data_IF_135277721240
#
_entry.id   IF_135277721240
#
_cell.length_a   1.000
_cell.length_b   1.000
_cell.length_c   1.000
_cell.angle_alpha   90.00
_cell.angle_beta   90.00
_cell.angle_gamma   90.00
#
_symmetry.space_group_name_H-M   'P 1'
#
loop_
_entity.id
_entity.type
_entity.pdbx_description
1 polymer ?
#
# COMPACT_ATOMS: atom_id res chain seq x y z
N UNK A 1 3.45 11.52 35.77
CA UNK A 1 1.99 12.07 35.29
C UNK A 1 2.47 10.45 34.42
N UNK A 2 0.41 10.53 33.68
CA UNK A 2 0.77 9.38 32.66
C UNK A 2 1.46 9.22 31.96
N UNK A 3 1.60 8.73 30.89
CA UNK A 3 2.86 8.60 29.42
C UNK A 3 1.95 9.48 28.51
N UNK A 4 2.14 9.89 27.73
CA UNK A 4 1.41 10.61 25.85
C UNK A 4 1.36 8.88 25.29
N UNK A 5 0.96 9.64 24.53
CA UNK A 5 0.54 8.16 23.93
C UNK A 5 0.36 8.34 22.10
N UNK A 6 1.69 7.50 21.29
CA UNK A 6 1.78 7.90 20.32
C UNK A 6 1.17 7.23 19.13
N UNK A 7 0.54 6.84 18.60
CA UNK A 7 -0.43 6.20 17.43
C UNK A 7 0.31 6.36 16.15
N UNK A 8 0.67 5.09 15.74
CA UNK A 8 1.54 5.43 14.58
C UNK A 8 1.02 4.59 13.05
N UNK A 9 0.70 4.65 12.27
CA UNK A 9 0.14 4.31 11.42
C UNK A 9 0.47 4.97 10.11
N UNK A 10 -0.03 3.73 8.35
CA UNK A 10 0.02 4.09 7.52
C UNK A 10 -1.64 4.74 6.86
N UNK A 11 -1.69 5.64 6.01
CA UNK A 11 -3.00 5.86 5.74
C UNK A 11 -3.77 4.16 5.22
N UNK A 12 -4.91 4.58 5.18
CA UNK A 12 -5.86 3.46 5.37
C UNK A 12 -5.83 2.29 5.68
N UNK A 13 -4.78 1.89 7.14
CA UNK A 13 -4.93 1.23 8.19
C UNK A 13 -5.91 0.80 9.18
N UNK A 14 -6.92 1.58 9.06
CA UNK A 14 -7.59 1.43 10.36
C UNK A 14 -7.74 2.66 11.70
N UNK A 15 -6.49 3.77 11.20
CA UNK A 15 -5.93 4.36 12.42
C UNK A 15 -7.28 5.34 12.49
N UNK A 16 -8.00 5.53 11.82
CA UNK A 16 -9.14 6.69 12.56
C UNK A 16 -10.10 5.30 13.63
N UNK A 17 -10.24 4.81 13.13
CA UNK A 17 -11.19 3.73 14.21
C UNK A 17 -10.08 3.74 15.73
N UNK A 18 -8.73 3.24 15.62
CA UNK A 18 -8.28 3.03 16.70
C UNK A 18 -7.86 4.02 17.62
N UNK A 19 -7.76 5.11 16.81
CA UNK A 19 -7.58 6.77 17.34
C UNK A 19 -9.08 7.27 18.00
N UNK A 20 -9.95 6.58 18.03
CA UNK A 20 -11.24 7.23 17.94
C UNK A 20 -11.58 6.60 19.03
N UNK A 21 -11.25 4.90 19.30
CA UNK A 21 -11.26 4.42 21.03
C UNK A 21 -11.07 5.42 21.90
N UNK A 22 -9.40 5.86 21.60
CA UNK A 22 -9.10 6.75 23.38
C UNK A 22 -9.81 8.14 22.92
N UNK A 23 -10.22 8.66 21.65
CA UNK A 23 -10.93 10.31 21.53
C UNK A 23 -12.04 10.15 22.35
N UNK A 24 -12.75 8.82 22.50
CA UNK A 24 -13.99 8.74 23.44
C UNK A 24 -13.90 8.62 24.98
N UNK A 25 -12.91 7.92 25.38
CA UNK A 25 -12.88 7.93 26.63
C UNK A 25 -12.08 9.49 27.26
N UNK A 26 -12.96 10.07 28.66
CA UNK A 26 -12.79 11.71 29.20
C UNK A 26 -11.26 11.74 29.35
N UNK A 27 -10.80 10.87 30.04
CA UNK A 27 -9.45 10.50 30.30
C UNK A 27 -8.61 11.12 29.12
N UNK A 28 -8.67 11.17 28.01
CA UNK A 28 -7.73 11.43 26.50
C UNK A 28 -8.36 12.78 26.02
N UNK A 29 -7.13 13.40 25.57
CA UNK A 29 -7.48 14.64 24.68
C UNK A 29 -6.33 13.81 23.53
N UNK A 30 -7.69 13.51 22.52
CA UNK A 30 -6.48 12.79 20.80
C UNK A 30 -6.61 13.54 19.59
N UNK A 31 -5.02 14.47 19.69
CA UNK A 31 -5.02 14.70 18.15
C UNK A 31 -5.46 14.17 16.93
N UNK A 32 -5.89 14.35 16.09
CA UNK A 32 -5.77 13.97 14.80
C UNK A 32 -5.19 14.16 14.02
N UNK A 33 -3.90 13.73 13.61
CA UNK A 33 -2.67 13.65 12.32
C UNK A 33 -1.88 14.68 12.64
N UNK A 34 -1.29 15.01 13.77
CA UNK A 34 -0.61 16.06 14.10
C UNK A 34 0.67 16.67 12.81
N UNK A 35 0.45 15.98 11.69
CA UNK A 35 1.44 16.17 10.68
C UNK A 35 0.70 15.97 9.43
N UNK A 36 -0.95 16.89 9.62
CA UNK A 36 -1.87 17.24 8.45
C UNK A 36 -1.11 18.34 8.13
N UNK A 37 -0.78 18.42 6.93
CA UNK A 37 -0.63 19.58 6.37
C UNK A 37 -1.58 21.19 6.16
N UNK A 38 -2.75 20.68 6.21
CA UNK A 38 -4.31 21.26 6.48
C UNK A 38 -3.60 22.09 8.09
N UNK A 39 -3.17 21.64 8.74
CA UNK A 39 -2.48 22.74 9.75
C UNK A 39 -2.13 23.60 9.87
N UNK A 40 -1.38 23.87 8.78
CA UNK A 40 -0.80 25.35 8.18
C UNK A 40 -1.54 26.17 7.97
N UNK A 41 -2.94 25.78 7.89
CA UNK A 41 -3.92 26.83 7.35
C UNK A 41 -5.02 26.81 7.80
N UNK A 42 -5.40 26.15 8.83
CA UNK A 42 -6.99 25.54 9.49
C UNK A 42 -7.48 26.86 10.43
N UNK A 43 -8.59 26.97 9.86
CA UNK A 43 -9.08 27.90 10.35
C UNK A 43 -9.69 27.50 11.63
N UNK A 44 -10.14 27.86 12.99
CA UNK A 44 -11.28 27.61 14.06
C UNK A 44 -12.76 27.23 13.44
N UNK A 45 -12.89 27.77 12.10
CA UNK A 45 -14.60 27.14 11.91
C UNK A 45 -14.35 26.23 11.18
N UNK A 46 -13.23 26.28 9.97
CA UNK A 46 -12.99 24.65 9.51
C UNK A 46 -12.61 23.35 9.80
N UNK A 47 -11.82 24.04 11.05
CA UNK A 47 -11.63 22.93 12.18
C UNK A 47 -13.22 22.51 13.16
N UNK A 48 -13.95 22.54 13.51
CA UNK A 48 -14.99 22.50 13.76
C UNK A 48 -16.23 22.29 12.45
N UNK A 49 -15.87 22.29 11.29
CA UNK A 49 -16.84 21.70 10.24
C UNK A 49 -16.10 20.38 9.23
N UNK A 50 -14.77 20.40 9.25
CA UNK A 50 -14.15 18.87 8.82
C UNK A 50 -14.27 17.77 9.32
N UNK A 51 -15.53 17.29 9.32
CA UNK A 51 -15.72 15.70 9.55
C UNK A 51 -15.46 14.69 8.51
N UNK A 52 -16.26 13.40 8.81
CA UNK A 52 -15.97 12.19 7.28
C UNK A 52 -17.24 12.66 6.70
N UNK A 53 -18.00 13.02 6.70
CA UNK A 53 -18.43 13.87 5.38
C UNK A 53 -18.21 14.91 4.59
N UNK A 54 -17.21 15.27 4.86
CA UNK A 54 -16.25 15.85 3.76
C UNK A 54 -15.47 15.21 3.23
N UNK A 55 -14.85 14.37 3.19
CA UNK A 55 -14.38 12.84 2.49
C UNK A 55 -14.99 12.10 1.99
N UNK A 56 -16.36 11.98 0.60
CA UNK A 56 -16.84 11.36 -0.14
C UNK A 56 -16.26 10.09 -0.13
N UNK A 57 -16.57 8.75 0.30
CA UNK A 57 -15.92 7.28 0.12
C UNK A 57 -15.44 6.59 1.00
N UNK A 58 -14.51 7.64 2.28
CA UNK A 58 -13.76 7.11 3.11
C UNK A 58 -14.15 5.89 3.71
N UNK A 59 -14.73 5.39 3.83
CA UNK A 59 -15.15 4.35 5.22
C UNK A 59 -15.07 4.67 6.38
N UNK A 60 -14.96 5.46 6.71
CA UNK A 60 -14.62 5.92 8.51
C UNK A 60 -15.69 5.32 9.26
N UNK A 61 -15.41 5.24 10.25
CA UNK A 61 -16.39 5.05 11.40
C UNK A 61 -17.22 6.76 11.78
N UNK A 62 -18.49 6.53 12.05
CA UNK A 62 -18.98 8.01 12.43
C UNK A 62 -18.22 8.15 13.70
N UNK A 63 -18.06 9.68 13.50
CA UNK A 63 -17.13 10.55 14.52
C UNK A 63 -18.39 11.44 15.12
N UNK A 64 -18.41 11.40 16.60
CA UNK A 64 -19.00 12.08 17.63
C UNK A 64 -18.73 13.81 17.31
N UNK A 65 -17.34 14.08 16.73
CA UNK A 65 -16.85 15.23 16.56
C UNK A 65 -15.73 15.41 15.39
N UNK A 66 -16.27 16.42 14.97
CA UNK A 66 -15.21 16.94 13.55
C UNK A 66 -13.54 16.16 14.27
N UNK A 67 -12.83 15.95 12.64
CA UNK A 67 -11.65 15.50 13.37
C UNK A 67 -10.45 16.23 14.08
N UNK A 68 -10.51 17.77 13.70
CA UNK A 68 -9.61 18.48 14.62
C UNK A 68 -10.24 19.50 15.59
N UNK A 69 -11.18 19.14 16.39
CA UNK A 69 -11.66 19.74 16.88
C UNK A 69 -10.87 19.91 18.05
N UNK A 70 -9.89 18.61 18.51
CA UNK A 70 -8.98 19.24 19.68
C UNK A 70 -8.27 20.58 19.38
N UNK A 71 -7.66 20.76 18.45
CA UNK A 71 -6.83 21.73 18.12
C UNK A 71 -7.64 23.28 17.99
N UNK A 72 -8.67 23.18 18.23
CA UNK A 72 -9.56 24.96 18.65
C UNK A 72 -9.05 25.59 18.98
N UNK A 73 -8.24 25.31 20.66
CA UNK A 73 -7.92 25.98 21.91
C UNK A 73 -6.12 26.73 20.95
N UNK A 74 -5.96 26.11 19.99
CA UNK A 74 -4.18 25.99 19.41
C UNK A 74 -4.14 26.90 18.35
N UNK A 75 -5.27 26.79 17.39
CA UNK A 75 -5.71 27.61 16.02
C UNK A 75 -5.24 29.37 16.58
N UNK A 76 -4.10 30.19 15.49
CA UNK A 76 -4.29 31.06 15.53
C UNK A 76 -4.88 31.36 14.21
N UNK A 77 -4.58 32.99 13.70
CA UNK A 77 -5.08 33.44 12.62
C UNK A 77 -3.81 32.85 11.21
N UNK A 78 -2.79 32.02 11.46
CA UNK A 78 -1.84 31.27 10.25
C UNK A 78 -1.94 30.03 10.56
N UNK A 79 -3.02 29.57 11.45
CA UNK A 79 -3.37 27.68 11.83
C UNK A 79 -3.02 27.04 12.60
N UNK A 80 -2.38 26.06 13.46
CA UNK A 80 -2.24 25.10 14.48
C UNK A 80 -0.85 26.44 14.82
N UNK A 81 -0.68 26.57 16.21
CA UNK A 81 0.59 27.40 16.58
C UNK A 81 1.45 26.77 16.79
N UNK A 82 2.39 26.39 16.08
CA UNK A 82 3.67 26.26 16.19
C UNK A 82 4.30 25.22 14.94
N UNK A 83 2.64 25.00 14.53
CA UNK A 83 3.50 24.23 12.94
C UNK A 83 3.54 24.39 11.97
N UNK A 84 4.49 23.82 11.15
CA UNK A 84 5.09 24.33 9.60
C UNK A 84 4.71 23.03 8.63
N UNK A 85 4.00 23.80 6.84
CA UNK A 85 4.02 23.01 6.41
C UNK A 85 5.18 21.52 6.33
N UNK A 86 6.36 22.15 6.30
CA UNK A 86 7.10 20.50 6.40
C UNK A 86 7.10 19.95 7.25
N UNK A 87 6.36 19.86 8.22
CA UNK A 87 6.44 18.77 9.33
C UNK A 87 5.04 17.66 8.55
N UNK A 88 4.69 17.52 7.30
CA UNK A 88 3.55 16.76 7.03
C UNK A 88 4.51 16.06 6.45
N UNK A 89 5.32 15.99 5.09
CA UNK A 89 6.01 15.08 4.75
C UNK A 89 7.77 15.28 4.84
N UNK A 90 8.29 16.02 4.95
CA UNK A 90 9.71 16.38 4.56
C UNK A 90 10.21 16.06 6.09
N UNK A 91 11.86 15.38 5.46
CA UNK A 91 12.52 14.76 6.64
C UNK A 91 12.18 13.30 7.35
N UNK A 92 10.85 12.77 6.14
CA UNK A 92 10.57 11.25 6.45
C UNK A 92 11.08 10.42 6.92
N UNK A 93 12.27 10.32 6.66
CA UNK A 93 13.06 8.89 7.08
C UNK A 93 14.36 9.61 8.00
N UNK A 94 14.35 10.72 8.26
CA UNK A 94 15.35 11.22 9.28
C UNK A 94 15.45 10.92 10.56
N UNK A 95 15.78 10.19 11.03
CA UNK A 95 16.15 9.96 12.54
C UNK A 95 16.93 10.77 13.48
N UNK A 96 18.25 10.77 12.90
CA UNK A 96 19.42 11.43 13.36
C UNK A 96 19.21 12.61 13.70
N UNK A 97 18.67 13.86 12.93
CA UNK A 97 18.47 14.39 12.92
C UNK A 97 17.73 15.08 14.20
N UNK A 98 18.48 16.65 14.80
CA UNK A 98 17.37 17.24 15.49
C UNK A 98 16.57 18.06 14.62
N UNK A 99 15.12 18.06 14.86
CA UNK A 99 14.21 18.80 14.24
C UNK A 99 13.51 19.83 15.45
N UNK A 100 14.29 20.43 16.04
CA UNK A 100 13.72 21.56 17.34
C UNK A 100 12.32 21.86 17.13
N UNK A 101 12.30 22.45 15.82
CA UNK A 101 10.91 23.24 15.79
C UNK A 101 9.65 22.44 15.55
N UNK A 102 9.68 21.17 15.29
CA UNK A 102 8.82 20.04 15.28
C UNK A 102 8.95 19.02 16.51
N UNK A 103 9.56 19.33 17.16
CA UNK A 103 9.87 18.82 18.97
C UNK A 103 8.71 19.97 19.77
N UNK A 104 9.05 21.25 19.37
CA UNK A 104 8.37 22.25 20.02
C UNK A 104 6.93 22.03 19.85
N UNK A 105 6.50 22.00 18.63
CA UNK A 105 5.14 21.75 18.55
C UNK A 105 4.13 20.87 19.02
N UNK A 106 5.09 19.59 18.77
CA UNK A 106 4.26 18.06 19.87
C UNK A 106 4.23 18.74 20.71
N UNK A 107 5.72 19.31 21.45
CA UNK A 107 5.70 19.61 23.48
C UNK A 107 4.42 20.36 23.53
N UNK A 108 3.86 21.26 22.71
CA UNK A 108 3.11 22.17 22.73
C UNK A 108 1.63 21.55 22.74
N UNK A 109 1.41 20.37 22.46
CA UNK A 109 -0.15 19.45 22.21
C UNK A 109 -0.30 18.99 23.38
N UNK A 110 1.22 18.29 23.60
CA UNK A 110 1.26 17.40 24.92
C UNK A 110 1.01 18.21 26.09
N UNK A 111 1.73 19.64 26.45
CA UNK A 111 1.54 20.61 27.30
C UNK A 111 -0.33 21.14 27.11
N UNK A 112 -0.77 21.17 26.58
CA UNK A 112 -2.06 21.37 26.08
C UNK A 112 -3.22 20.58 27.27
N UNK A 113 -3.09 19.43 26.68
CA UNK A 113 -3.54 18.04 27.23
C UNK A 113 -3.30 17.93 28.55
N UNK A 114 -2.06 18.43 29.47
CA UNK A 114 -1.66 18.19 30.31
C UNK A 114 -2.39 19.81 30.92
N UNK A 115 -2.68 20.27 30.91
CA UNK A 115 -2.71 21.91 31.27
C UNK A 115 -4.49 21.52 31.37
N UNK A 116 -5.10 20.58 31.01
CA UNK A 116 -6.52 20.01 30.89
C UNK A 116 -6.72 19.26 32.15
N UNK A 117 -5.84 19.07 32.64
CA UNK A 117 -5.87 17.92 33.15
C UNK A 117 -5.86 16.04 32.60
N UNK A 118 -5.61 15.93 31.49
CA UNK A 118 -6.10 14.90 30.57
C UNK A 118 -4.44 13.99 29.93
N UNK A 119 -4.88 12.87 29.32
CA UNK A 119 -3.56 12.38 28.94
C UNK A 119 -3.76 12.80 27.16
N UNK A 120 -2.24 13.25 26.31
CA UNK A 120 -2.22 13.44 25.17
C UNK A 120 -2.23 11.95 24.71
N UNK A 121 -3.43 11.83 23.27
CA UNK A 121 -3.13 11.01 22.29
C UNK A 121 -2.69 11.39 21.17
N UNK A 122 -1.75 11.10 20.37
CA UNK A 122 -1.51 11.75 19.15
C UNK A 122 -1.16 10.85 18.22
N UNK A 123 -2.45 10.79 17.15
CA UNK A 123 -2.40 10.14 15.89
C UNK A 123 -2.22 10.08 14.64
N UNK A 124 -0.96 9.36 14.44
CA UNK A 124 -0.09 9.97 12.82
C UNK A 124 -0.53 8.46 12.30
N UNK A 125 -0.71 9.22 10.69
CA UNK A 125 -0.16 8.55 9.30
C UNK A 125 0.51 9.00 8.60
N UNK A 126 1.44 10.33 9.20
CA UNK A 126 2.91 10.28 8.67
C UNK A 126 3.56 10.32 9.57
N UNK A 127 4.20 9.11 10.60
CA UNK A 127 5.07 8.81 11.31
C UNK A 127 6.00 8.14 11.27
N UNK A 128 5.39 6.75 10.70
CA UNK A 128 5.81 5.40 10.59
C UNK A 128 7.52 5.38 10.28
N UNK A 129 7.92 6.17 9.56
CA UNK A 129 9.37 6.38 8.84
C UNK A 129 10.16 7.23 10.06
N UNK A 130 9.58 8.17 10.93
CA UNK A 130 10.20 8.59 12.06
C UNK A 130 9.88 8.18 13.65
N UNK A 131 9.69 6.92 13.82
CA UNK A 131 8.87 6.24 15.07
C UNK A 131 10.48 6.50 15.87
N UNK A 132 11.89 6.24 15.46
CA UNK A 132 13.08 6.02 16.41
C UNK A 132 13.48 7.56 17.00
N UNK A 133 13.13 8.42 15.98
CA UNK A 133 12.94 9.91 16.02
C UNK A 133 12.13 10.68 17.47
N UNK A 134 10.64 10.07 17.25
CA UNK A 134 9.61 10.30 17.83
C UNK A 134 10.16 9.98 19.25
N UNK A 135 10.87 8.21 19.38
CA UNK A 135 11.08 7.85 20.97
C UNK A 135 12.25 8.00 21.45
N UNK A 136 13.32 8.99 20.76
CA UNK A 136 14.67 9.38 21.31
C UNK A 136 13.89 10.72 22.21
N UNK A 137 12.79 11.51 21.58
CA UNK A 137 12.64 12.46 21.89
C UNK A 137 11.52 12.97 23.36
N UNK A 138 10.81 12.10 22.72
CA UNK A 138 9.37 11.26 24.20
C UNK A 138 9.43 10.49 25.11
N UNK A 139 9.02 10.25 25.72
CA UNK A 139 9.06 9.61 27.07
C UNK A 139 7.18 9.45 26.49
N UNK A 140 7.00 8.29 25.73
CA UNK A 140 6.12 8.22 25.08
C UNK A 140 5.37 6.57 25.34
N UNK A 141 4.32 6.25 25.22
CA UNK A 141 4.02 5.13 24.64
C UNK A 141 4.01 5.12 23.17
N UNK A 142 4.61 4.06 22.66
CA UNK A 142 4.36 4.22 21.08
C UNK A 142 3.76 3.01 20.78
N UNK A 143 2.64 2.80 19.89
CA UNK A 143 2.13 2.11 19.31
C UNK A 143 1.97 2.00 17.64
N UNK A 144 2.38 0.71 17.34
CA UNK A 144 2.31 0.53 15.60
C UNK A 144 1.07 0.09 15.15
N UNK A 145 0.37 0.22 14.31
CA UNK A 145 -0.61 -0.35 13.82
C UNK A 145 -0.49 -0.67 12.21
N UNK A 146 -0.32 -1.94 12.04
CA UNK A 146 -0.24 -2.32 10.78
C UNK A 146 -1.82 -3.21 10.04
N UNK A 147 -1.61 -2.79 8.68
CA UNK A 147 -2.47 -3.62 7.73
C UNK A 147 -1.62 -4.90 6.89
N UNK A 148 -3.00 -5.66 6.28
CA UNK A 148 -2.46 -5.75 5.30
C UNK A 148 -2.39 -4.88 3.89
N UNK A 149 -0.86 -5.18 3.84
CA UNK A 149 -0.79 -4.50 2.93
C UNK A 149 -0.95 -4.09 1.21
N UNK A 150 -1.25 -5.78 1.14
CA UNK A 150 -1.98 -5.41 -0.28
C UNK A 150 -3.54 -5.22 -0.31
N UNK A 151 -4.27 -5.28 0.77
CA UNK A 151 -5.83 -4.86 1.16
C UNK A 151 -5.54 -3.27 1.13
N UNK A 152 -4.52 -2.78 2.45
CA UNK A 152 -4.48 -1.57 2.42
C UNK A 152 -4.05 -0.59 0.86
N UNK A 153 -3.14 -1.15 0.17
CA UNK A 153 -3.22 -0.78 -1.15
C UNK A 153 -4.65 -0.56 -1.91
N UNK A 154 -5.50 -1.59 -2.17
CA UNK A 154 -6.46 -1.81 -2.88
C UNK A 154 -7.47 -0.93 -2.20
N UNK A 155 -7.60 -0.43 -1.11
CA UNK A 155 -8.51 0.92 -0.26
C UNK A 155 -7.79 2.02 -0.92
N UNK A 156 -6.90 2.08 -0.54
CA UNK A 156 -6.26 3.61 -1.61
C UNK A 156 -6.58 3.70 -3.19
N UNK A 157 -6.07 2.58 -3.82
CA UNK A 157 -6.72 2.34 -5.59
C UNK A 157 -7.95 2.27 -5.79
N UNK A 158 -8.77 2.09 -4.81
CA UNK A 158 -10.48 2.32 -5.03
C UNK A 158 -10.79 3.72 -5.07
N UNK A 159 -10.55 3.88 -3.74
CA UNK A 159 -10.21 5.92 -3.49
C UNK A 159 -10.27 6.32 -4.78
N UNK A 160 -9.09 6.00 -6.01
CA UNK A 160 -8.92 6.77 -7.35
C UNK A 160 -9.84 6.59 -7.77
N UNK A 161 -10.19 5.31 -8.11
CA UNK A 161 -11.02 4.94 -9.29
C UNK A 161 -12.17 5.34 -8.95
N UNK A 162 -12.66 4.85 -7.84
CA UNK A 162 -14.25 5.34 -7.61
C UNK A 162 -14.77 6.96 -7.06
N UNK A 163 -13.64 7.62 -6.51
CA UNK A 163 -13.90 9.01 -6.17
C UNK A 163 -12.92 9.69 -6.64
N UNK A 164 -12.29 9.33 -7.72
CA UNK A 164 -11.47 10.35 -8.30
C UNK A 164 -10.29 11.00 -7.13
N UNK A 165 -10.00 10.49 -6.14
CA UNK A 165 -9.33 10.51 -4.84
C UNK A 165 -7.83 10.16 -4.99
N UNK A 166 -6.69 10.38 -5.39
CA UNK A 166 -5.65 10.04 -6.09
C UNK A 166 -4.81 10.28 -4.74
N UNK A 167 -5.27 10.43 -3.52
CA UNK A 167 -4.01 11.12 -2.76
C UNK A 167 -3.19 9.97 -2.10
N UNK A 168 -4.00 9.10 -1.99
CA UNK A 168 -3.68 8.10 -0.94
C UNK A 168 -2.55 6.88 -1.68
N UNK A 169 -3.07 7.41 -3.47
CA UNK A 169 -1.50 6.28 -4.43
C UNK A 169 -0.52 7.06 -3.88
N UNK A 170 -0.62 8.53 -4.13
CA UNK A 170 0.25 9.38 -4.62
C UNK A 170 1.53 9.36 -3.64
N UNK A 171 0.80 9.30 -2.15
CA UNK A 171 1.98 10.02 -0.87
C UNK A 171 2.89 8.46 -1.41
N UNK A 172 3.16 7.45 -1.37
CA UNK A 172 3.80 6.06 -0.75
C UNK A 172 5.37 6.61 -2.40
N UNK A 173 4.83 7.43 -3.35
CA UNK A 173 5.93 7.76 -4.17
C UNK A 173 6.42 8.78 -3.34
N UNK A 174 5.64 10.22 -2.76
CA UNK A 174 6.15 11.43 -2.48
C UNK A 174 6.94 11.12 -0.94
N UNK A 175 7.03 9.61 -0.54
CA UNK A 175 7.67 9.83 0.90
C UNK A 175 8.62 8.43 0.39
N UNK A 176 8.93 7.95 -0.67
CA UNK A 176 9.92 6.96 -1.32
C UNK A 176 10.61 7.70 -1.95
N UNK A 177 10.39 9.01 -2.76
CA UNK A 177 11.16 10.08 -2.91
C UNK A 177 12.19 10.69 -2.26
N UNK A 178 12.33 11.17 -0.89
CA UNK A 178 12.74 11.48 0.18
C UNK A 178 14.12 10.73 0.46
N UNK A 179 13.71 8.98 -0.10
CA UNK A 179 15.01 8.27 -0.04
C UNK A 179 15.80 7.83 -1.30
N UNK A 180 16.90 8.26 -1.56
CA UNK A 180 17.63 8.10 -3.21
C UNK A 180 17.35 6.46 -3.08
N UNK A 181 18.14 5.97 -2.31
CA UNK A 181 18.68 4.28 -2.18
C UNK A 181 17.08 3.70 -2.91
N UNK A 182 16.06 3.67 -2.03
CA UNK A 182 15.39 3.21 -1.70
C UNK A 182 14.03 3.20 -3.21
N UNK A 183 14.00 4.78 -3.48
CA UNK A 183 13.52 5.22 -4.77
C UNK A 183 13.75 4.51 -6.08
N UNK A 184 15.47 4.56 -6.37
CA UNK A 184 15.94 3.78 -7.34
C UNK A 184 16.05 2.27 -7.44
N UNK A 185 15.82 1.41 -6.59
CA UNK A 185 15.83 -0.05 -6.30
C UNK A 185 14.05 -0.12 -6.76
N UNK A 186 13.56 1.04 -6.77
CA UNK A 186 11.36 0.25 -7.26
C UNK A 186 11.83 1.44 -8.82
N UNK A 187 12.84 2.24 -9.70
CA UNK A 187 12.70 2.65 -10.17
C UNK A 187 11.60 4.34 -10.54
N UNK A 188 11.32 4.71 -9.16
CA UNK A 188 10.53 5.56 -8.76
C UNK A 188 11.42 6.75 -8.64
N UNK A 189 11.04 7.94 -9.31
CA UNK A 189 11.60 8.73 -9.85
C UNK A 189 12.04 10.16 -8.50
N UNK A 190 13.13 10.55 -8.43
CA UNK A 190 13.22 10.99 -7.28
C UNK A 190 12.75 12.36 -7.22
N UNK A 191 12.07 13.09 -6.40
CA UNK A 191 10.72 13.64 -6.32
C UNK A 191 11.40 14.95 -5.77
N UNK A 192 11.87 16.59 -5.74
CA UNK A 192 12.63 17.21 -5.47
C UNK A 192 11.54 17.63 -4.42
N UNK A 193 12.06 18.08 -3.03
CA UNK A 193 11.57 18.99 -2.06
C UNK A 193 11.59 20.05 -1.67
N UNK A 194 11.97 20.87 -2.85
CA UNK A 194 12.28 22.63 -2.84
C UNK A 194 10.82 23.21 -2.91
N UNK A 195 9.81 22.59 -3.00
CA UNK A 195 8.26 23.55 -3.07
C UNK A 195 7.11 22.97 -2.09
N UNK A 196 6.26 23.35 -1.37
CA UNK A 196 5.23 23.22 -0.85
C UNK A 196 4.59 21.75 -1.27
N UNK A 197 3.94 21.08 -0.33
CA UNK A 197 3.44 19.91 -0.40
C UNK A 197 2.25 19.90 -1.57
N UNK A 198 1.42 20.69 -1.24
CA UNK A 198 0.17 21.10 -2.29
C UNK A 198 0.91 21.09 -3.62
N UNK A 199 1.91 21.47 -4.12
CA UNK A 199 2.74 22.38 -5.37
C UNK A 199 3.28 21.04 -5.99
N UNK A 200 3.91 20.37 -4.97
CA UNK A 200 4.58 18.99 -5.48
C UNK A 200 3.42 17.72 -6.06
N UNK A 201 2.45 18.10 -4.96
CA UNK A 201 1.21 17.40 -5.35
C UNK A 201 0.43 17.38 -6.24
N UNK A 202 0.29 18.43 -6.38
CA UNK A 202 0.13 18.99 -8.12
C UNK A 202 0.70 18.52 -9.24
N UNK A 203 1.81 18.67 -9.68
CA UNK A 203 2.64 18.79 -10.21
C UNK A 203 3.21 17.03 -10.82
N UNK A 204 2.56 16.21 -10.09
CA UNK A 204 2.99 14.51 -9.96
C UNK A 204 1.34 13.56 -9.92
N UNK A 205 0.33 14.92 -10.13
CA UNK A 205 -0.48 13.95 -10.21
C UNK A 205 -0.51 13.28 -11.14
N UNK A 206 -0.57 14.16 -12.35
CA UNK A 206 -0.46 13.19 -14.04
C UNK A 206 0.08 12.30 -13.99
N UNK A 207 1.46 12.54 -13.91
CA UNK A 207 2.83 11.50 -13.85
C UNK A 207 2.49 10.50 -13.71
N UNK A 208 2.44 10.06 -11.98
CA UNK A 208 2.03 8.82 -11.37
C UNK A 208 0.86 8.80 -11.21
N UNK A 209 -0.40 9.21 -11.89
CA UNK A 209 -1.78 9.03 -12.01
C UNK A 209 -1.79 7.95 -13.31
N UNK A 210 -0.58 8.37 -13.97
CA UNK A 210 -1.13 7.57 -15.29
C UNK A 210 -0.17 5.75 -15.02
N UNK A 211 0.45 5.68 -13.85
CA UNK A 211 0.86 4.09 -13.66
C UNK A 211 -0.09 3.07 -13.38
N UNK A 212 0.26 2.00 -14.07
CA UNK A 212 -0.70 0.64 -14.36
C UNK A 212 -0.62 -0.12 -12.97
N UNK A 213 -2.11 -0.37 -11.94
CA UNK A 213 -2.05 -0.48 -10.97
C UNK A 213 -0.53 -1.69 -9.87
N UNK A 214 -0.21 -2.51 -11.28
CA UNK A 214 0.60 -3.44 -10.19
C UNK A 214 1.75 -2.46 -10.23
N UNK A 215 2.67 -1.70 -10.72
CA UNK A 215 3.37 -0.81 -10.49
C UNK A 215 3.12 0.28 -9.48
N UNK A 216 1.87 0.40 -9.06
CA UNK A 216 1.76 1.36 -7.85
C UNK A 216 1.54 0.46 -6.73
N UNK A 217 1.72 -0.82 -6.73
CA UNK A 217 1.44 -1.63 -5.77
C UNK A 217 2.72 -2.10 -5.55
N UNK A 218 3.91 -2.20 -6.41
CA UNK A 218 4.73 -2.07 -6.16
C UNK A 218 6.00 -1.45 -5.59
N UNK A 219 5.38 0.33 -5.96
CA UNK A 219 5.76 1.05 -5.22
C UNK A 219 5.58 1.14 -3.89
N UNK A 220 4.16 1.10 -3.11
CA UNK A 220 3.34 0.84 -2.27
C UNK A 220 4.07 -0.28 -0.79
N UNK A 221 4.13 -1.60 -1.86
CA UNK A 221 4.81 -2.68 -0.83
C UNK A 221 6.19 -2.39 -0.52
N UNK A 222 7.41 -1.82 -1.54
CA UNK A 222 8.34 -1.03 -0.96
C UNK A 222 8.29 0.03 0.49
N UNK A 223 7.08 1.25 0.07
CA UNK A 223 7.70 1.72 0.74
C UNK A 223 6.50 1.43 2.57
N UNK A 224 5.50 0.50 2.54
CA UNK A 224 4.88 0.03 3.91
C UNK A 224 6.11 -0.79 4.01
N UNK A 225 7.02 -1.72 3.30
CA UNK A 225 8.09 -2.46 3.77
C UNK A 225 9.57 -1.69 4.35
N UNK A 226 9.74 -0.69 3.74
CA UNK A 226 10.68 0.50 4.15
C UNK A 226 10.31 1.13 5.84
N UNK A 227 8.95 1.76 5.79
CA UNK A 227 8.74 2.27 6.97
C UNK A 227 8.67 1.47 7.83
N UNK A 228 7.67 0.50 7.78
CA UNK A 228 7.14 -0.35 8.87
C UNK A 228 8.10 -0.86 9.61
N UNK A 229 9.38 -1.63 8.56
CA UNK A 229 10.96 -2.05 9.57
C UNK A 229 11.41 -1.28 10.21
N UNK A 230 11.59 0.44 9.96
CA UNK A 230 11.61 1.67 10.58
C UNK A 230 11.27 1.26 12.01
N UNK A 231 9.92 1.45 12.29
CA UNK A 231 9.26 1.45 13.23
C UNK A 231 9.27 0.34 14.23
N UNK A 232 9.59 -0.74 13.66
CA UNK A 232 9.39 -1.90 14.90
C UNK A 232 10.35 -1.58 15.91
N UNK A 233 11.27 -1.27 15.61
CA UNK A 233 12.32 -1.56 17.22
C UNK A 233 11.88 0.39 18.35
N UNK A 234 11.30 0.60 17.32
CA UNK A 234 10.76 2.19 18.02
C UNK A 234 9.25 2.02 19.24
N UNK A 235 8.12 1.06 18.87
CA UNK A 235 7.14 1.12 19.56
C UNK A 235 7.17 -0.19 20.62
N UNK A 236 6.15 0.35 21.80
CA UNK A 236 6.15 -0.43 22.63
C UNK A 236 5.15 -1.96 22.34
N UNK A 237 3.83 -1.56 21.54
CA UNK A 237 3.53 -2.51 20.46
C UNK A 237 2.83 -2.04 19.26
N UNK A 238 2.59 -3.07 19.10
CA UNK A 238 2.14 -3.49 17.54
C UNK A 238 0.87 -4.60 17.15
N UNK A 239 -0.63 -3.76 16.34
CA UNK A 239 -1.83 -4.02 16.71
C UNK A 239 -1.47 -4.20 15.03
N UNK A 240 -2.14 -5.42 15.00
CA UNK A 240 -2.41 -6.16 13.70
C UNK A 240 -3.45 -5.99 13.54
N UNK A 241 -4.60 -4.82 12.62
CA UNK A 241 -5.69 -4.68 12.77
C UNK A 241 -6.90 -5.51 12.11
N UNK A 242 -6.32 -6.41 11.49
CA UNK A 242 -6.93 -7.25 10.58
C UNK A 242 -7.54 -8.71 11.66
N UNK A 243 -6.23 -8.98 12.05
CA UNK A 243 -6.16 -9.76 13.27
C UNK A 243 -6.96 -9.77 14.44
N UNK A 244 -7.39 -7.68 14.97
CA UNK A 244 -7.80 -7.26 16.04
C UNK A 244 -9.64 -7.77 15.64
N UNK A 245 -9.48 -7.95 14.21
CA UNK A 245 -10.76 -7.89 13.50
C UNK A 245 -11.40 -9.40 13.84
N UNK A 246 -10.72 -9.90 13.25
CA UNK A 246 -10.97 -11.54 13.05
C UNK A 246 -11.05 -12.57 13.93
N UNK A 247 -10.01 -12.22 15.01
CA UNK A 247 -9.05 -13.01 16.16
C UNK A 247 -9.65 -12.57 17.42
N UNK A 248 -10.57 -13.54 18.23
CA UNK A 248 -11.10 -12.86 19.64
C UNK A 248 -9.73 -13.27 20.58
N UNK A 249 -8.98 -14.09 20.57
CA UNK A 249 -7.79 -14.64 21.26
C UNK A 249 -7.05 -13.45 21.23
N UNK A 250 -6.72 -12.73 20.11
CA UNK A 250 -5.71 -11.67 19.64
C UNK A 250 -6.12 -10.28 19.98
N UNK A 251 -7.57 -10.65 19.90
CA UNK A 251 -8.06 -9.53 20.32
C UNK A 251 -7.61 -8.92 21.91
N UNK A 252 -8.18 -10.16 22.45
CA UNK A 252 -8.11 -9.97 24.61
C UNK A 252 -6.79 -10.05 24.64
N UNK A 253 -5.81 -10.18 23.64
CA UNK A 253 -4.39 -10.44 23.82
C UNK A 253 -3.78 -8.78 23.95
N UNK A 254 -4.54 -7.58 23.13
CA UNK A 254 -4.77 -6.35 22.74
C UNK A 254 -4.73 -5.38 23.91
N UNK A 255 -5.97 -6.25 24.24
CA UNK A 255 -6.78 -5.76 25.08
C UNK A 255 -6.07 -5.68 26.13
N UNK A 256 -5.64 -6.36 26.93
CA UNK A 256 -4.97 -6.74 28.26
C UNK A 256 -3.23 -5.87 27.58
N UNK A 257 -2.82 -6.10 26.72
CA UNK A 257 -1.85 -5.23 26.42
C UNK A 257 -1.39 -3.87 26.37
N UNK A 258 -2.91 -3.18 25.85
CA UNK A 258 -3.29 -1.72 26.16
C UNK A 258 -3.48 -1.43 27.48
N UNK A 259 -4.07 -1.99 28.13
CA UNK A 259 -4.66 -1.92 29.29
C UNK A 259 -3.33 -1.57 30.07
N UNK A 260 -2.19 -2.83 30.33
CA UNK A 260 -1.19 -3.02 31.35
C UNK A 260 -0.40 -1.43 30.65
N UNK A 261 -0.62 -0.68 29.05
CA UNK A 261 0.23 0.32 28.85
C UNK A 261 -0.20 1.62 29.41
N UNK A 262 -1.44 2.04 29.59
CA UNK A 262 -2.17 3.19 29.51
C UNK A 262 -3.36 3.10 30.77
N UNK A 263 -3.36 2.15 31.58
CA UNK A 263 -4.50 1.90 32.40
C UNK A 263 -5.40 2.43 31.88
N UNK A 264 -6.01 1.92 30.94
CA UNK A 264 -7.38 2.13 30.51
C UNK A 264 -7.79 0.63 29.87
N UNK A 265 -8.51 0.43 30.47
CA UNK A 265 -9.59 -1.31 29.48
C UNK A 265 -9.99 -0.35 28.12
N UNK A 266 -9.92 -1.06 27.29
CA UNK A 266 -10.53 -1.32 25.65
C UNK A 266 -11.47 -2.32 25.80
N UNK A 267 -11.81 -2.22 24.77
CA UNK A 267 -12.94 -3.20 24.24
C UNK A 267 -13.41 -3.25 22.41
N UNK A 268 -12.67 -4.18 22.07
CA UNK A 268 -12.62 -4.12 20.51
C UNK A 268 -13.74 -5.33 19.39
N UNK A 269 -14.33 -5.37 20.43
CA UNK A 269 -15.33 -5.88 19.76
C UNK A 269 -16.44 -5.78 18.76
N UNK A 270 -16.12 -3.97 18.59
CA UNK A 270 -17.04 -4.00 17.50
C UNK A 270 -15.49 -3.43 16.27
N UNK A 271 -14.30 -4.24 16.41
CA UNK A 271 -13.40 -3.97 15.49
C UNK A 271 -14.00 -5.00 14.17
N UNK A 272 -13.61 -3.63 13.26
CA UNK A 272 -14.08 -4.22 11.66
C UNK A 272 -13.15 -3.50 10.81
N UNK A 273 -12.72 -4.28 10.10
CA UNK A 273 -11.54 -3.61 8.88
C UNK A 273 -12.20 -4.33 7.42
N UNK A 274 -12.69 -4.08 6.31
CA UNK A 274 -12.84 -4.28 5.23
C UNK A 274 -12.21 -5.37 4.45
N UNK A 275 -12.38 -5.86 3.63
CA UNK A 275 -11.30 -6.51 2.48
C UNK A 275 -12.14 -6.42 1.13
N UNK A 276 -10.95 -6.69 0.44
CA UNK A 276 -11.82 -6.08 -1.52
C UNK A 276 -11.44 -7.20 -1.74
N UNK A 277 -12.05 -7.31 -2.84
CA UNK A 277 -11.77 -8.67 -4.27
C UNK A 277 -10.80 -7.95 -4.81
N UNK A 278 -9.65 -8.44 -4.70
CA UNK A 278 -8.69 -8.39 -5.68
C UNK A 278 -8.63 -8.49 -7.27
N UNK A 279 -9.41 -9.57 -7.50
CA UNK A 279 -9.73 -10.56 -8.64
C UNK A 279 -10.34 -9.26 -9.43
N UNK A 280 -11.22 -8.77 -8.98
CA UNK A 280 -11.95 -7.45 -10.01
C UNK A 280 -11.18 -6.64 -9.59
N UNK A 281 -10.07 -6.07 -9.56
CA UNK A 281 -9.14 -5.01 -9.77
C UNK A 281 -7.96 -5.35 -11.19
N UNK A 282 -8.11 -6.30 -11.71
CA UNK A 282 -7.76 -6.87 -12.91
C UNK A 282 -6.29 -6.88 -12.66
N UNK A 283 -5.78 -7.42 -11.34
CA UNK A 283 -4.22 -7.19 -11.42
C UNK A 283 -3.60 -8.41 -11.75
N UNK A 284 -2.73 -7.75 -13.05
CA UNK A 284 -1.42 -9.13 -12.85
C UNK A 284 -0.33 -9.31 -12.33
N UNK A 285 -0.66 -9.93 -10.81
CA UNK A 285 0.40 -9.74 -9.92
C UNK A 285 1.38 -10.67 -9.65
N UNK A 286 1.53 -11.38 -10.62
CA UNK A 286 2.82 -12.37 -10.85
C UNK A 286 3.90 -11.68 -11.09
N UNK A 287 3.92 -11.04 -12.00
CA UNK A 287 4.77 -9.67 -12.23
C UNK A 287 5.55 -8.89 -11.19
N UNK A 288 4.81 -8.39 -10.24
CA UNK A 288 5.02 -7.04 -9.29
C UNK A 288 5.75 -8.31 -8.23
N UNK A 289 5.19 -9.25 -8.13
CA UNK A 289 5.11 -10.39 -6.78
C UNK A 289 6.12 -11.23 -6.90
N UNK A 290 6.90 -11.56 -8.28
CA UNK A 290 8.11 -11.94 -8.19
C UNK A 290 9.34 -11.10 -8.02
N UNK A 291 9.22 -9.78 -8.50
CA UNK A 291 10.34 -8.91 -8.82
C UNK A 291 10.43 -8.56 -7.16
N UNK A 292 9.45 -7.95 -6.51
CA UNK A 292 9.21 -8.11 -5.26
C UNK A 292 9.91 -9.26 -4.27
N UNK A 293 10.13 -10.23 -4.37
CA UNK A 293 10.44 -11.72 -3.73
C UNK A 293 11.52 -11.53 -4.47
N UNK A 294 11.94 -11.38 -5.29
CA UNK A 294 13.41 -11.47 -5.44
C UNK A 294 14.29 -10.61 -4.93
N UNK A 295 13.84 -9.03 -5.22
CA UNK A 295 14.58 -7.87 -4.52
C UNK A 295 14.67 -8.09 -3.10
N UNK A 296 13.67 -8.81 -2.34
CA UNK A 296 13.67 -9.12 -0.51
C UNK A 296 14.44 -10.75 -0.49
N UNK A 297 13.90 -11.37 -1.16
CA UNK A 297 14.44 -12.55 -0.73
C UNK A 297 16.05 -13.41 -0.96
N UNK A 298 16.58 -12.64 -1.67
CA UNK A 298 18.16 -12.40 -1.75
C UNK A 298 18.85 -12.40 -0.35
N UNK A 299 20.07 -13.20 -0.13
CA UNK A 299 20.20 -13.49 0.91
C UNK A 299 20.98 -12.44 1.78
N UNK A 300 20.74 -11.24 1.42
CA UNK A 300 21.27 -9.70 2.07
C UNK A 300 19.97 -9.80 3.13
N UNK A 301 18.80 -9.89 2.92
CA UNK A 301 17.52 -9.56 3.82
C UNK A 301 17.99 -10.42 4.88
N UNK A 302 18.39 -11.91 4.83
CA UNK A 302 19.18 -12.31 5.67
C UNK A 302 19.97 -12.29 6.73
N UNK A 303 21.29 -11.45 5.64
CA UNK A 303 22.05 -10.82 6.68
C UNK A 303 21.92 -9.85 7.22
N UNK A 304 20.77 -8.72 6.74
CA UNK A 304 20.56 -7.11 7.42
C UNK A 304 19.22 -7.91 8.84
N UNK A 305 18.58 -8.91 8.79
CA UNK A 305 17.80 -9.84 9.87
C UNK A 305 18.92 -10.44 10.82
N UNK A 306 20.03 -11.20 10.32
CA UNK A 306 20.34 -11.12 11.32
C UNK A 306 21.80 -10.15 11.89
N UNK A 307 21.81 -8.99 11.53
CA UNK A 307 22.68 -8.38 12.21
C UNK A 307 22.18 -7.11 12.91
N UNK A 308 20.41 -7.10 12.37
CA UNK A 308 19.86 -6.79 14.22
C UNK A 308 19.21 -7.74 14.63
N UNK A 309 19.23 -7.69 16.04
CA UNK A 309 18.59 -8.57 17.07
C UNK A 309 17.04 -7.75 16.73
N UNK A 310 16.57 -8.55 16.19
CA UNK A 310 14.93 -8.83 15.10
C UNK A 310 14.08 -8.62 15.61
N UNK A 311 12.95 -7.71 16.79
CA UNK A 311 12.23 -7.76 17.53
C UNK A 311 10.78 -8.81 16.87
N UNK A 312 10.52 -9.74 17.62
CA UNK A 312 9.25 -10.06 17.39
C UNK A 312 8.44 -9.00 16.16
N UNK A 313 8.43 -8.14 16.13
CA UNK A 313 7.37 -7.14 15.77
C UNK A 313 8.22 -7.20 13.60
N UNK A 314 9.55 -7.27 14.05
CA UNK A 314 9.92 -7.64 12.41
C UNK A 314 9.49 -8.75 11.62
N UNK A 315 9.64 -9.94 12.64
CA UNK A 315 9.25 -11.01 11.93
C UNK A 315 7.77 -10.68 11.96
N UNK A 316 6.50 -10.15 12.38
CA UNK A 316 5.17 -10.08 12.61
C UNK A 316 4.95 -9.31 10.73
N UNK A 317 6.11 -8.08 10.48
CA UNK A 317 5.69 -7.61 9.35
C UNK A 317 6.13 -8.24 8.06
N UNK A 318 7.38 -8.94 8.09
CA UNK A 318 7.60 -9.95 7.16
C UNK A 318 6.96 -10.87 6.70
N UNK A 319 5.99 -11.55 7.81
CA UNK A 319 5.20 -12.88 8.28
C UNK A 319 3.37 -12.11 7.27
N UNK A 320 3.44 -10.74 7.94
CA UNK A 320 2.13 -10.26 7.23
C UNK A 320 2.54 -10.22 5.98
N UNK A 321 3.48 -9.35 5.12
CA UNK A 321 3.65 -9.17 3.71
C UNK A 321 3.62 -10.62 3.28
N UNK A 322 4.60 -11.44 3.70
CA UNK A 322 4.51 -12.70 2.82
C UNK A 322 3.21 -13.06 2.91
N UNK A 323 2.53 -13.56 3.68
CA UNK A 323 1.14 -13.74 3.78
C UNK A 323 0.14 -13.33 2.87
N UNK A 324 0.11 -11.82 2.78
CA UNK A 324 -0.63 -10.89 2.02
C UNK A 324 -0.29 -10.88 0.15
N UNK A 325 0.49 -11.26 -0.12
CA UNK A 325 1.49 -11.58 -1.42
C UNK A 325 0.66 -12.66 -1.79
N UNK A 326 1.20 -13.88 -0.84
CA UNK A 326 0.58 -15.29 -1.32
C UNK A 326 -0.78 -15.25 -1.41
N UNK A 327 -1.91 -14.55 -0.77
CA UNK A 327 -3.37 -15.00 -0.84
C UNK A 327 -4.32 -13.56 -1.91
N UNK A 328 -2.90 -12.60 -2.06
CA UNK A 328 -3.25 -11.67 -3.23
C UNK A 328 -2.93 -12.62 -4.72
N UNK A 329 -1.60 -13.56 -4.65
CA UNK A 329 -1.69 -14.18 -6.09
C UNK A 329 -2.76 -15.43 -5.73
N UNK A 330 -2.91 -16.32 -5.62
CA UNK A 330 -4.00 -16.92 -5.30
C UNK A 330 -5.67 -16.24 -5.68
N UNK A 331 -5.60 -15.19 -5.29
CA UNK A 331 -7.34 -14.20 -5.71
C UNK A 331 -6.90 -13.96 -7.06
N UNK A 332 -6.08 -13.72 -7.69
CA UNK A 332 -5.85 -13.56 -9.02
C UNK A 332 -5.53 -14.59 -9.98
N UNK A 333 -5.65 -15.79 -9.61
CA UNK A 333 -6.55 -17.19 -10.53
C UNK A 333 -4.47 -17.43 -10.96
N UNK A 334 -3.49 -17.01 -10.16
CA UNK A 334 -2.00 -17.59 -9.77
C UNK A 334 -2.57 -19.19 -9.44
N UNK A 335 -2.17 -20.22 -10.66
CA UNK A 335 -2.39 -21.34 -10.55
C UNK A 335 -1.57 -22.06 -9.09
N UNK A 336 -2.71 -22.19 -7.91
CA UNK A 336 -1.77 -22.79 -6.58
C UNK A 336 -1.33 -24.27 -7.17
N UNK A 337 -0.04 -23.99 -7.57
CA UNK A 337 0.64 -25.25 -7.09
C UNK A 337 0.80 -25.35 -5.52
N UNK A 338 0.60 -27.22 -5.45
CA UNK A 338 -0.21 -27.55 -3.80
C UNK A 338 0.60 -26.75 -2.67
N UNK A 339 2.17 -26.29 -2.87
CA UNK A 339 2.41 -25.35 -1.96
C UNK A 339 1.37 -24.33 -1.32
N UNK A 340 0.71 -23.80 -1.92
CA UNK A 340 -0.50 -22.69 -1.51
C UNK A 340 -1.10 -23.64 0.07
N UNK A 341 -1.25 -24.87 -0.12
CA UNK A 341 -2.45 -25.76 0.37
C UNK A 341 -1.69 -25.96 1.51
N UNK A 342 -0.29 -26.36 1.57
CA UNK A 342 0.97 -26.81 2.38
C UNK A 342 0.81 -25.42 3.01
N UNK A 343 1.51 -24.48 2.59
CA UNK A 343 1.51 -23.45 3.42
C UNK A 343 0.32 -22.67 4.86
N UNK A 344 -0.81 -23.39 4.04
CA UNK A 344 -1.97 -23.24 4.70
C UNK A 344 -2.15 -24.11 5.66
N UNK A 345 -1.54 -25.18 5.50
CA UNK A 345 -1.75 -26.44 6.61
C UNK A 345 -0.21 -26.14 7.75
N UNK A 346 0.55 -25.70 7.46
CA UNK A 346 1.42 -25.35 8.65
C UNK A 346 1.51 -24.08 9.41
N UNK A 347 1.52 -24.44 10.72
CA UNK A 347 1.88 -23.54 11.81
C UNK A 347 3.14 -22.95 12.22
N UNK A 348 3.88 -23.65 11.18
CA UNK A 348 5.49 -22.93 11.62
C UNK A 348 5.84 -22.19 10.21
N UNK A 349 6.73 -20.71 10.57
CA UNK A 349 7.00 -19.75 9.96
C UNK A 349 8.30 -20.58 8.56
N UNK A 350 9.08 -21.20 8.85
CA UNK A 350 9.80 -22.29 8.45
C UNK A 350 9.72 -22.66 7.66
N UNK A 351 8.49 -23.52 7.49
CA UNK A 351 7.87 -24.18 6.43
C UNK A 351 7.13 -23.31 5.53
N UNK A 352 6.32 -22.42 5.84
CA UNK A 352 5.80 -21.04 4.99
C UNK A 352 7.00 -20.40 4.12
N UNK A 353 8.01 -20.21 4.44
CA UNK A 353 9.64 -19.60 3.92
C UNK A 353 9.64 -20.52 2.53
N UNK A 354 10.29 -22.23 3.14
CA UNK A 354 10.30 -23.28 1.71
C UNK A 354 8.72 -23.11 1.25
N UNK A 355 7.94 -23.40 1.26
CA UNK A 355 6.63 -23.61 0.70
C UNK A 355 6.90 -22.22 -0.58
N UNK A 356 6.83 -20.72 -0.20
CA UNK A 356 6.71 -19.93 -1.07
C UNK A 356 8.45 -19.88 -1.67
N UNK A 357 9.46 -20.65 -1.75
CA UNK A 357 10.49 -20.43 -2.42
C UNK A 357 10.68 -21.86 -3.12
N UNK A 358 9.70 -23.11 -3.08
CA UNK A 358 8.91 -23.78 -3.90
C UNK A 358 8.48 -23.56 -4.82
N UNK A 359 7.17 -22.51 -4.42
CA UNK A 359 6.04 -21.84 -5.15
C UNK A 359 6.64 -20.85 -6.45
N UNK A 360 7.78 -19.96 -5.85
CA UNK A 360 8.63 -19.38 -6.32
C UNK A 360 9.07 -20.17 -7.75
N UNK A 361 9.73 -21.18 -7.24
CA UNK A 361 10.59 -21.63 -8.62
C UNK A 361 9.96 -22.71 -9.66
N UNK A 362 8.86 -23.06 -9.34
CA UNK A 362 7.60 -23.65 -9.84
C UNK A 362 7.26 -22.37 -10.82
N UNK A 363 6.49 -21.00 -10.81
CA UNK A 363 6.50 -20.18 -11.00
C UNK A 363 7.72 -19.51 -12.11
N UNK A 364 8.68 -19.20 -11.68
CA UNK A 364 9.95 -19.27 -12.98
C UNK A 364 9.80 -20.36 -13.98
N UNK A 365 9.51 -21.70 -13.93
CA UNK A 365 9.44 -22.59 -14.38
C UNK A 365 8.39 -22.52 -15.69
N UNK A 366 7.38 -21.87 -15.25
CA UNK A 366 6.03 -21.56 -15.96
C UNK A 366 6.57 -20.52 -16.91
N UNK A 367 6.92 -19.54 -16.23
CA UNK A 367 7.52 -18.16 -17.14
C UNK A 367 8.10 -18.67 -18.25
N UNK A 368 9.28 -19.40 -18.05
CA UNK A 368 10.20 -20.19 -19.07
C UNK A 368 9.75 -20.78 -20.43
N UNK A 369 8.79 -21.35 -19.77
CA UNK A 369 7.54 -21.87 -21.07
C UNK A 369 6.34 -20.98 -21.54
N UNK A 370 6.50 -20.09 -20.85
CA UNK A 370 4.87 -19.09 -21.39
C UNK A 370 6.24 -17.69 -22.19
N UNK A 371 7.00 -17.53 -21.75
CA UNK A 371 8.15 -16.84 -22.78
C UNK A 371 8.91 -17.46 -24.09
N UNK A 372 8.67 -19.22 -23.89
CA UNK A 372 8.84 -19.82 -25.07
C UNK A 372 7.82 -19.85 -26.05
N UNK A 373 6.57 -19.72 -25.18
CA UNK A 373 5.25 -20.44 -26.11
C UNK A 373 4.88 -19.00 -26.97
N UNK A 374 4.82 -17.70 -26.08
CA UNK A 374 4.90 -16.09 -26.92
C UNK A 374 6.59 -16.07 -28.15
N UNK A 375 7.63 -16.40 -27.81
CA UNK A 375 8.55 -16.42 -29.26
C UNK A 375 8.09 -17.39 -29.73
N UNK A 376 7.72 -18.51 -29.86
CA UNK A 376 6.52 -19.49 -30.96
C UNK A 376 5.65 -18.95 -31.74
N UNK A 377 4.68 -18.05 -30.70
CA UNK A 377 3.22 -17.59 -31.54
C UNK A 377 4.07 -16.03 -32.60
N UNK A 378 5.14 -15.94 -32.05
CA UNK A 378 5.85 -13.90 -32.78
C UNK A 378 6.28 -14.99 -34.18
N UNK A 379 6.98 -16.11 -34.46
CA UNK A 379 7.46 -16.78 -35.26
C UNK A 379 7.01 -17.38 -36.06
N UNK A 380 5.41 -17.70 -35.49
CA UNK A 380 4.27 -18.15 -36.64
C UNK A 380 3.60 -17.10 -37.05
N UNK A 381 3.10 -15.90 -36.29
CA UNK A 381 2.51 -14.45 -37.36
C UNK A 381 4.06 -14.04 -38.14
N UNK A 382 5.08 -14.19 -38.24
CA UNK A 382 5.99 -14.20 -39.13
C UNK A 382 5.98 -14.64 -39.89
N UNK A 383 5.67 -15.62 -40.13
CA UNK A 383 5.36 -17.13 -41.09
C UNK A 383 4.09 -16.56 -41.72
N UNK A 384 3.22 -16.76 -41.00
CA UNK A 384 1.61 -16.30 -41.56
C UNK A 384 1.87 -14.80 -42.66
N UNK A 385 2.86 -13.78 -42.01
CA UNK A 385 2.99 -12.46 -42.55
C UNK A 385 3.64 -12.44 -43.94
N UNK A 386 4.70 -14.00 -43.93
CA UNK A 386 5.36 -13.84 -45.63
C UNK A 386 4.59 -14.61 -46.21
N UNK A 387 3.42 -15.46 -45.81
CA UNK A 387 2.98 -16.32 -46.66
C UNK A 387 2.01 -15.51 -47.77
N UNK A 388 1.05 -14.33 -46.37
CA UNK A 388 0.47 -13.17 -47.40
C UNK A 388 0.94 -12.32 -47.91
N UNK A 389 2.04 -12.08 -47.84
CA UNK A 389 2.71 -11.58 -48.93
C UNK A 389 3.09 -12.08 -50.29
N UNK A 390 3.48 -13.32 -49.91
CA UNK A 390 3.78 -14.18 -51.10
C UNK A 390 2.51 -14.92 -52.23
N UNK A 391 1.62 -14.57 -51.00
CA UNK A 391 -0.07 -14.80 -52.03
C UNK A 391 -0.51 -13.74 -53.10
N UNK A 392 -0.33 -12.58 -51.91
CA UNK A 392 -0.26 -11.02 -52.42
C UNK A 392 0.90 -10.80 -53.92
N UNK A 393 2.05 -11.43 -53.70
CA UNK A 393 3.11 -11.41 -54.83
C UNK A 393 1.88 -11.99 -56.08
N UNK A 394 1.89 -13.73 -56.01
CA UNK A 394 1.24 -13.97 -56.76
C UNK A 394 -0.08 -13.84 -57.95
N UNK A 395 -0.80 -13.08 -56.60
CA UNK A 395 -1.74 -12.31 -57.05
C UNK A 395 -1.89 -11.48 -58.36
N UNK A 396 -0.82 -10.78 -58.01
CA UNK A 396 -0.26 -9.39 -58.33
C UNK A 396 0.53 -9.92 -59.61
N UNK A 397 0.77 -10.98 -60.23
CA UNK A 397 2.05 -11.31 -60.83
C UNK A 397 1.00 -11.76 -62.44
N UNK A 398 1.94 -11.13 -63.27
CA UNK A 398 1.28 -11.06 -65.03
C UNK A 398 0.40 -12.56 -65.53
N UNK A 399 1.10 -13.63 -65.12
CA UNK A 399 0.97 -14.71 -65.36
C UNK A 399 -0.43 -15.48 -64.27
N UNK A 400 -0.42 -14.90 -63.19
CA UNK A 400 -1.68 -15.11 -62.75
C UNK A 400 -2.68 -14.35 -62.94
N UNK A 401 -2.86 -13.51 -63.67
CA UNK A 401 -3.79 -12.33 -64.62
C UNK A 401 -3.93 -12.54 -65.70
N UNK A 402 -3.16 -13.22 -66.91
CA UNK A 402 -3.58 -14.06 -68.15
C UNK A 402 -4.10 -15.27 -67.79
N UNK A 403 -3.90 -15.97 -67.02
CA UNK A 403 -4.67 -17.50 -66.85
C UNK A 403 -6.11 -17.30 -66.08
N UNK A 404 -6.03 -15.85 -65.46
CA UNK A 404 -7.73 -15.51 -65.14
C UNK A 404 -8.66 -16.13 -65.77
N UNK A 405 -9.12 -16.09 -66.76
CA UNK A 405 -10.30 -16.67 -67.50
C UNK A 405 -10.10 -18.36 -67.67
N UNK A 406 -9.17 -18.97 -67.92
CA UNK A 406 -9.32 -20.46 -67.88
C UNK A 406 -9.36 -21.04 -66.04
N UNK A 407 -8.80 -20.28 -65.12
CA UNK A 407 -9.59 -20.53 -63.38
C UNK A 407 -10.68 -20.19 -63.59
N UNK A 408 -11.23 -18.86 -64.22
CA UNK A 408 -13.19 -18.69 -64.02
C UNK A 408 -13.74 -20.05 -65.02
N UNK A 409 -13.46 -20.18 -65.79
CA UNK A 409 -13.59 -21.74 -66.82
C UNK A 409 -13.72 -23.16 -65.64
N UNK A 410 -12.28 -23.31 -65.12
CA UNK A 410 -12.71 -24.65 -64.30
C UNK A 410 -13.19 -24.43 -63.04
N UNK A 411 -13.67 -23.37 -62.52
CA UNK A 411 -14.59 -23.25 -61.51
C UNK A 411 -15.56 -23.32 -61.89
N UNK A 412 -16.48 -23.05 -62.85
CA UNK A 412 -17.82 -22.93 -63.80
C UNK A 412 -17.88 -24.53 -63.66
N UNK A 413 -16.78 -25.12 -64.25
CA UNK A 413 -17.06 -26.65 -64.79
C UNK A 413 -16.57 -27.54 -63.00
N UNK A 414 -16.02 -27.51 -62.14
CA UNK A 414 -16.47 -27.83 -60.61
C UNK A 414 -17.75 -27.63 -60.41
N UNK A 415 -18.64 -26.53 -60.48
CA UNK A 415 -19.68 -26.01 -59.96
C UNK A 415 -20.73 -26.61 -60.72
N UNK A 416 -20.62 -26.56 -61.86
CA UNK A 416 -21.76 -27.66 -62.62
C UNK A 416 -21.55 -29.21 -62.20
N UNK A 417 -20.84 -29.95 -61.94
CA UNK A 417 -20.34 -31.29 -61.82
C UNK A 417 -20.69 -30.88 -59.86
N UNK A 418 -20.55 -30.23 -58.99
CA UNK A 418 -21.40 -30.25 -58.04
C UNK A 418 -22.82 -30.35 -57.83
N UNK A 419 -23.49 -29.62 -58.62
CA UNK A 419 -24.76 -29.80 -58.82
C UNK A 419 -25.62 -30.66 -59.34
N UNK A 420 -24.59 -31.62 -60.12
CA UNK A 420 -25.12 -33.16 -60.73
C UNK A 420 -25.08 -33.84 -59.61
N UNK A 421 -24.31 -34.00 -58.35
CA UNK A 421 -24.22 -34.95 -57.57
C UNK A 421 -25.43 -34.46 -56.53
N UNK A 422 -25.96 -33.53 -56.39
CA UNK A 422 -27.01 -33.11 -55.60
C UNK A 422 -28.65 -32.76 -56.38
N UNK A 423 -28.48 -33.63 -57.16
CA UNK A 423 -29.98 -34.54 -57.72
C UNK A 423 -29.84 -35.74 -57.94
#
# INVERSE_FOLDING_TARGET
MPKPIFLHSGWRSGSTYLWNKFRRIDRFVAFYEPFNEILASVTAERARTLSTLSWSGSNHPELDRPYFAEYGPLIDVAGVRGYRESFALTNYFRNDTDLEDQHDYLSGLLDHAASVGKVAVLGFVRSVGRVRWLRRRFDAVHILLIRDPVQQWASGHLQRIHHGNPYFHLMPYMILGQAPECAARVGARAIAQDEPLGQRFSRHLDAFGADPPGESLRVFLHYHLATHLAACDGCDLVVDIDLLSQDPVYRAQIETELDALTDTRFDFSDAHVGRHDLGALGMRLTRTLDEFLRLHAAPHARERARRADTSRAAGTIMDKMSASLLAAALECGVPSSGAADQARASCDPGDCVEALASALNEIQTRRTELEFADAHVAALQQKAAALEQGLAAIHASSSWRITAPLRALAEAARNLTRRSDDR
#
